data_IF_227679560321
#
_entry.id   IF_227679560321
#
_cell.length_a   1.000
_cell.length_b   1.000
_cell.length_c   1.000
_cell.angle_alpha   90.00
_cell.angle_beta   90.00
_cell.angle_gamma   90.00
#
_symmetry.space_group_name_H-M   'P 1'
#
loop_
_entity.id
_entity.type
_entity.pdbx_description
1 polymer ?
#
# COMPACT_ATOMS: atom_id res chain seq x y z
N UNK A 1 -22.81 -8.14 1.05
CA UNK A 1 -21.73 -9.28 1.39
C UNK A 1 -20.32 -8.90 1.28
N UNK A 2 -19.42 -9.25 1.84
CA UNK A 2 -18.17 -9.19 1.93
C UNK A 2 -18.12 -9.99 1.39
N UNK A 3 -17.00 -10.38 0.16
CA UNK A 3 -16.68 -11.95 -0.07
C UNK A 3 -15.12 -11.62 -0.11
N UNK A 4 -14.46 -12.53 0.67
CA UNK A 4 -13.37 -12.44 1.06
C UNK A 4 -12.06 -13.18 0.04
N UNK A 5 -12.70 -13.86 -1.04
CA UNK A 5 -12.10 -14.61 -1.74
C UNK A 5 -11.97 -13.75 -2.61
N UNK A 6 -12.53 -13.00 -3.05
CA UNK A 6 -12.48 -11.72 -3.82
C UNK A 6 -11.02 -10.77 -3.59
N UNK A 7 -11.25 -10.51 -2.88
CA UNK A 7 -9.73 -9.58 -1.90
C UNK A 7 -8.59 -10.76 -1.79
N UNK A 8 -8.53 -11.76 -1.69
CA UNK A 8 -7.14 -12.56 -1.40
C UNK A 8 -7.28 -12.78 -3.10
N UNK A 9 -7.84 -13.04 -4.15
CA UNK A 9 -7.39 -13.37 -5.44
C UNK A 9 -6.64 -11.72 -6.54
N UNK A 10 -7.64 -10.66 -5.64
CA UNK A 10 -7.22 -9.20 -5.89
C UNK A 10 -5.48 -8.99 -5.25
N UNK A 11 -5.07 -9.13 -4.04
CA UNK A 11 -3.77 -9.29 -3.62
C UNK A 11 -2.88 -10.01 -4.34
N UNK A 12 -3.07 -11.22 -4.62
CA UNK A 12 -2.34 -11.94 -5.48
C UNK A 12 -1.96 -11.27 -7.18
N UNK A 13 -3.05 -11.48 -7.34
CA UNK A 13 -3.52 -10.65 -8.65
C UNK A 13 -2.39 -9.75 -9.04
N UNK A 14 -2.18 -8.28 -7.96
CA UNK A 14 -1.39 -7.09 -7.64
C UNK A 14 -0.08 -7.38 -7.53
N UNK A 15 0.38 -8.63 -6.82
CA UNK A 15 1.77 -9.22 -6.78
C UNK A 15 2.42 -9.48 -7.82
N UNK A 16 1.39 -10.58 -8.34
CA UNK A 16 1.68 -11.29 -9.87
C UNK A 16 2.21 -10.37 -10.82
N UNK A 17 1.23 -9.18 -11.29
CA UNK A 17 1.45 -8.09 -12.16
C UNK A 17 2.81 -7.29 -11.62
N UNK A 18 2.76 -7.39 -10.39
CA UNK A 18 4.27 -5.78 -10.02
C UNK A 18 5.62 -6.53 -9.85
N UNK A 19 5.20 -7.63 -9.37
CA UNK A 19 6.74 -8.39 -9.47
C UNK A 19 8.14 -8.36 -9.66
N UNK A 20 7.53 -8.37 -11.38
CA UNK A 20 9.09 -8.74 -12.04
C UNK A 20 9.48 -7.27 -12.26
N UNK A 21 8.80 -6.23 -12.05
CA UNK A 21 8.88 -4.27 -12.06
C UNK A 21 9.54 -4.14 -11.04
N UNK A 22 9.01 -4.62 -9.70
CA UNK A 22 9.23 -4.16 -8.38
C UNK A 22 10.88 -4.78 -8.47
N UNK A 23 10.98 -6.09 -8.79
CA UNK A 23 12.28 -6.90 -8.93
C UNK A 23 13.46 -5.81 -9.75
N UNK A 24 13.28 -5.50 -11.03
CA UNK A 24 13.88 -4.33 -11.70
C UNK A 24 14.50 -3.09 -10.93
N UNK A 25 13.23 -2.84 -10.07
CA UNK A 25 13.56 -1.55 -9.08
C UNK A 25 14.82 -1.80 -8.18
N UNK A 26 15.22 -3.01 -7.86
CA UNK A 26 16.43 -3.54 -6.89
C UNK A 26 15.09 -3.59 -5.41
N UNK A 27 13.76 -3.85 -5.58
CA UNK A 27 12.89 -3.75 -4.50
C UNK A 27 12.36 -5.44 -4.53
N UNK A 28 11.63 -5.81 -3.21
CA UNK A 28 11.40 -7.01 -2.82
C UNK A 28 10.33 -6.72 -2.30
N UNK A 29 8.87 -7.85 -2.73
CA UNK A 29 7.67 -7.57 -2.19
C UNK A 29 7.25 -9.05 -0.72
N UNK A 30 6.97 -8.50 0.27
CA UNK A 30 6.44 -9.83 1.27
C UNK A 30 4.68 -9.33 1.77
N UNK A 31 4.39 -10.46 1.28
CA UNK A 31 2.60 -10.13 1.86
C UNK A 31 2.35 -9.49 3.33
N UNK A 32 1.65 -9.26 3.97
CA UNK A 32 1.52 -8.24 4.95
C UNK A 32 1.01 -9.39 6.08
N UNK A 33 0.25 -9.90 5.45
CA UNK A 33 -0.48 -11.15 6.29
C UNK A 33 0.45 -12.42 6.67
N UNK A 34 1.77 -12.64 5.96
CA UNK A 34 2.66 -13.09 6.45
C UNK A 34 3.48 -12.61 7.90
N UNK A 35 4.27 -11.67 7.48
CA UNK A 35 4.51 -10.78 8.51
C UNK A 35 3.66 -10.33 9.72
N UNK A 36 2.48 -10.42 9.66
CA UNK A 36 1.54 -10.45 10.99
C UNK A 36 1.16 -11.59 11.31
N UNK A 37 1.46 -12.98 10.74
CA UNK A 37 0.70 -14.29 11.44
C UNK A 37 2.30 -15.11 11.80
N UNK A 38 3.06 -14.42 11.15
CA UNK A 38 4.63 -15.10 11.35
C UNK A 38 5.21 -14.56 12.84
N UNK A 39 5.24 -15.49 13.85
CA UNK A 39 6.35 -15.21 14.99
C UNK A 39 7.47 -14.64 14.48
N UNK A 40 8.03 -13.79 15.22
CA UNK A 40 9.65 -12.94 15.11
C UNK A 40 10.60 -14.40 15.24
N UNK A 41 10.19 -15.62 15.68
CA UNK A 41 11.40 -15.99 15.55
C UNK A 41 11.50 -17.66 14.74
N UNK A 42 10.43 -17.52 13.32
CA UNK A 42 10.18 -18.45 12.51
C UNK A 42 10.39 -17.69 11.48
N UNK A 43 11.18 -15.95 11.37
CA UNK A 43 10.91 -15.25 10.32
C UNK A 43 12.39 -15.24 10.40
N UNK A 44 12.57 -15.04 8.54
CA UNK A 44 13.97 -14.63 8.24
C UNK A 44 14.28 -13.65 9.18
N UNK A 45 15.94 -13.09 9.29
CA UNK A 45 16.26 -12.19 10.15
C UNK A 45 16.01 -10.51 8.92
N UNK A 46 16.41 -10.81 7.98
CA UNK A 46 15.53 -9.49 6.60
C UNK A 46 14.23 -9.14 6.68
N UNK A 47 13.46 -10.06 7.10
CA UNK A 47 12.08 -9.91 7.03
C UNK A 47 11.45 -9.53 9.01
N UNK A 48 12.41 -9.94 9.73
CA UNK A 48 12.22 -9.35 11.15
C UNK A 48 12.63 -8.09 11.60
N UNK A 49 13.63 -7.87 10.70
CA UNK A 49 14.00 -6.20 10.19
C UNK A 49 12.87 -5.21 9.86
N UNK A 50 12.30 -6.01 8.43
CA UNK A 50 10.74 -5.17 7.39
C UNK A 50 10.03 -5.11 8.69
N UNK A 51 9.72 -5.97 9.64
CA UNK A 51 8.42 -6.22 10.64
C UNK A 51 8.61 -5.35 11.35
N UNK A 52 10.06 -5.33 12.19
CA UNK A 52 10.31 -3.88 12.72
C UNK A 52 10.54 -2.43 12.80
N UNK A 53 10.81 -2.49 10.98
CA UNK A 53 10.97 -0.73 10.37
C UNK A 53 9.40 -0.34 10.01
N UNK A 54 8.28 -1.25 10.71
CA UNK A 54 6.77 -1.45 9.58
C UNK A 54 6.08 -1.01 11.00
N UNK A 55 6.39 -1.37 12.21
CA UNK A 55 5.86 -1.52 13.23
C UNK A 55 5.27 0.09 14.31
N UNK A 56 3.99 0.32 14.11
CA UNK A 56 3.45 1.56 14.73
C UNK A 56 3.61 1.47 16.49
N UNK A 57 4.43 2.21 16.88
CA UNK A 57 4.55 2.69 18.38
C UNK A 57 2.98 2.62 19.08
N UNK A 58 2.33 2.13 20.09
CA UNK A 58 1.35 2.49 20.49
C UNK A 58 1.50 2.80 22.07
N UNK A 59 3.03 3.11 22.55
CA UNK A 59 3.62 3.35 24.11
C UNK A 59 2.83 1.91 24.95
N UNK A 60 2.20 2.37 26.00
CA UNK A 60 1.97 1.53 27.04
C UNK A 60 1.42 -0.28 26.05
N UNK A 61 0.22 0.16 24.97
CA UNK A 61 0.04 -0.90 24.58
C UNK A 61 1.13 -1.79 23.57
N UNK A 62 2.01 -1.19 23.46
CA UNK A 62 2.64 -2.29 22.47
C UNK A 62 2.90 -1.66 21.09
N UNK A 63 3.81 -2.41 20.57
CA UNK A 63 3.90 -1.67 18.79
C UNK A 63 3.37 -3.25 17.92
N UNK A 64 2.19 -2.59 17.10
CA UNK A 64 1.32 -3.28 16.20
C UNK A 64 2.07 -2.82 14.69
N UNK A 65 1.99 -4.00 14.17
CA UNK A 65 2.07 -4.15 12.47
C UNK A 65 0.42 -2.83 11.98
N UNK A 66 0.82 -2.10 10.72
CA UNK A 66 -0.62 -1.79 10.06
C UNK A 66 -1.31 -3.10 9.35
N UNK A 67 -2.67 -2.81 9.20
CA UNK A 67 -3.20 -3.84 8.05
C UNK A 67 -3.11 -3.44 7.36
N UNK A 68 -2.45 -4.19 6.17
CA UNK A 68 -1.53 -3.66 4.65
C UNK A 68 -1.79 -5.16 4.18
N UNK A 69 -1.61 -5.26 2.87
CA UNK A 69 -1.99 -6.30 2.22
C UNK A 69 -0.81 -6.66 1.62
N UNK A 70 0.45 -5.29 0.80
CA UNK A 70 1.61 -5.71 0.41
C UNK A 70 2.63 -4.15 1.17
N UNK A 71 3.95 -5.55 1.18
CA UNK A 71 4.86 -4.63 1.49
C UNK A 71 5.96 -4.65 0.41
N UNK A 72 6.94 -3.02 0.52
CA UNK A 72 7.38 -3.26 -1.07
C UNK A 72 8.70 -2.46 0.49
N UNK A 73 10.30 -3.19 -0.11
CA UNK A 73 11.44 -3.17 0.63
C UNK A 73 12.35 -2.96 -0.01
N UNK A 74 13.44 -2.41 0.73
CA UNK A 74 14.80 -2.79 -0.15
C UNK A 74 15.44 -3.94 0.66
N UNK A 75 16.13 -4.78 -0.02
CA UNK A 75 16.40 -6.04 0.31
C UNK A 75 17.50 -5.99 1.29
N UNK A 76 18.47 -5.31 1.18
CA UNK A 76 19.80 -4.84 1.42
C UNK A 76 19.45 -4.21 3.03
N UNK A 77 18.97 -3.26 2.87
CA UNK A 77 18.53 -2.42 4.56
C UNK A 77 17.14 -3.03 5.09
N UNK A 78 16.76 -3.28 4.71
CA UNK A 78 14.70 -3.96 4.75
C UNK A 78 14.48 -2.38 5.04
N UNK A 79 14.52 -1.51 4.63
CA UNK A 79 13.85 0.15 4.58
C UNK A 79 12.54 -0.32 3.96
N UNK A 80 11.39 -0.33 4.20
CA UNK A 80 10.13 -0.43 3.95
C UNK A 80 9.50 0.94 3.31
N UNK A 81 9.63 1.02 1.64
CA UNK A 81 9.43 2.25 0.96
C UNK A 81 7.81 2.69 0.52
N UNK A 82 6.80 1.39 0.20
CA UNK A 82 6.05 1.50 0.44
C UNK A 82 4.73 0.33 0.56
N UNK A 83 3.87 0.76 0.88
CA UNK A 83 2.51 -0.09 1.66
C UNK A 83 1.30 -0.07 0.66
N UNK A 84 0.30 -1.33 0.32
CA UNK A 84 -0.55 -1.21 -0.48
C UNK A 84 -1.77 -1.89 0.07
N UNK A 85 -2.86 -0.99 0.30
CA UNK A 85 -3.99 -2.04 0.89
C UNK A 85 -4.67 -2.13 -0.93
N UNK A 86 -5.37 -3.52 -1.21
CA UNK A 86 -5.65 -3.95 -2.25
C UNK A 86 -7.32 -4.38 -1.39
N UNK A 87 -8.04 -3.82 -2.40
CA UNK A 87 -9.93 -3.58 -2.18
C UNK A 87 -10.42 -3.58 -3.21
N UNK A 88 -11.54 -4.52 -3.09
CA UNK A 88 -12.34 -4.57 -4.47
C UNK A 88 -13.59 -3.25 -4.23
N UNK A 89 -14.03 -3.04 -3.14
CA UNK A 89 -14.67 -1.81 -2.78
C UNK A 89 -14.20 -0.97 -1.95
N UNK A 90 -14.38 0.39 -1.75
CA UNK A 90 -13.67 1.28 -0.73
C UNK A 90 -14.55 1.53 0.92
N UNK A 91 -16.06 1.96 1.07
CA UNK A 91 -16.74 1.57 2.20
C UNK A 91 -15.73 2.36 2.75
N UNK A 92 -16.10 1.78 4.00
CA UNK A 92 -14.90 2.34 5.47
C UNK A 92 -13.43 1.91 5.35
N UNK A 93 -13.21 0.98 4.20
CA UNK A 93 -11.63 0.27 4.55
C UNK A 93 -10.80 1.77 3.97
N UNK A 94 -11.41 2.88 2.94
CA UNK A 94 -10.48 4.02 2.49
C UNK A 94 -9.60 4.59 4.04
N UNK A 95 -10.81 5.31 4.64
CA UNK A 95 -10.51 5.60 5.80
C UNK A 95 -9.69 4.71 6.86
N UNK A 96 -9.58 3.74 6.89
CA UNK A 96 -8.83 2.47 7.60
C UNK A 96 -7.43 3.05 7.15
N UNK A 97 -7.17 2.83 5.74
CA UNK A 97 -6.02 3.11 4.97
C UNK A 97 -5.49 4.54 5.24
N UNK A 98 -6.51 5.43 5.07
CA UNK A 98 -5.88 6.74 5.50
C UNK A 98 -5.54 6.94 7.15
N UNK A 99 -6.26 6.30 8.37
CA UNK A 99 -4.97 6.37 9.80
C UNK A 99 -4.15 5.98 9.40
N UNK A 100 -3.82 4.75 9.07
CA UNK A 100 -2.57 4.18 8.73
C UNK A 100 -1.50 4.77 8.24
N UNK A 101 -1.70 6.21 7.29
CA UNK A 101 -1.51 6.93 6.74
C UNK A 101 -0.47 7.73 7.09
N UNK A 102 -1.82 8.21 8.88
CA UNK A 102 -1.40 9.16 9.55
C UNK A 102 -0.66 8.51 10.44
N UNK A 103 -0.63 7.45 10.81
CA UNK A 103 0.02 6.80 11.79
C UNK A 103 1.51 6.21 11.54
N UNK A 104 1.63 5.93 10.33
CA UNK A 104 3.17 5.76 10.03
C UNK A 104 3.23 7.46 9.94
N UNK A 105 2.97 8.62 9.42
CA UNK A 105 3.41 9.78 9.60
C UNK A 105 3.85 10.51 10.44
N UNK A 106 3.44 9.87 11.51
CA UNK A 106 3.46 10.07 13.05
C UNK A 106 4.72 9.63 14.04
N UNK A 107 5.59 9.11 13.21
CA UNK A 107 6.93 8.07 13.90
C UNK A 107 8.02 8.63 12.42
N UNK A 108 9.35 8.80 12.94
CA UNK A 108 10.23 9.53 12.38
C UNK A 108 11.15 8.02 11.30
N UNK A 109 10.48 6.46 12.36
CA UNK A 109 11.17 5.51 11.40
C UNK A 109 10.18 4.81 10.03
N UNK A 110 9.11 5.65 10.32
CA UNK A 110 8.33 5.27 9.34
C UNK A 110 7.44 6.44 8.91
N UNK A 111 7.91 7.92 8.70
CA UNK A 111 7.36 8.80 8.27
C UNK A 111 7.32 8.94 7.07
N UNK A 112 8.41 8.40 6.56
CA UNK A 112 8.57 8.02 4.89
C UNK A 112 8.10 7.15 3.98
N UNK A 113 7.66 6.24 4.60
CA UNK A 113 6.67 4.66 4.14
C UNK A 113 5.16 5.72 3.02
N UNK A 114 5.51 5.26 1.87
CA UNK A 114 4.09 5.73 1.25
C UNK A 114 3.02 4.58 1.22
N UNK A 115 1.91 5.06 1.29
CA UNK A 115 0.72 4.44 1.50
C UNK A 115 -0.32 4.73 0.43
N UNK A 116 -0.42 3.32 -0.21
CA UNK A 116 -0.70 3.30 -1.66
C UNK A 116 -2.11 2.39 -1.12
N UNK A 117 -3.26 2.52 -2.30
CA UNK A 117 -4.70 2.03 -2.44
C UNK A 117 -4.97 1.52 -3.63
N UNK A 118 -5.22 0.52 -4.20
CA UNK A 118 -5.47 -0.18 -5.08
C UNK A 118 -6.57 -1.06 -5.03
N UNK A 119 -7.29 -0.65 -5.93
CA UNK A 119 -8.87 -1.23 -6.52
C UNK A 119 -9.85 -0.92 -7.60
N UNK A 120 -10.46 -2.15 -8.16
CA UNK A 120 -10.96 -2.20 -9.33
C UNK A 120 -12.22 -0.71 -9.25
N UNK A 121 -12.71 -0.69 -8.25
CA UNK A 121 -13.50 0.58 -7.53
C UNK A 121 -14.93 0.09 -8.23
N UNK A 122 -15.19 -1.58 -8.19
CA UNK A 122 -16.71 -1.32 -8.60
C UNK A 122 -17.44 -0.73 -8.00
N UNK A 123 -17.56 0.16 -6.87
CA UNK A 123 -18.59 0.85 -6.79
C UNK A 123 -18.54 2.49 -7.23
N UNK A 124 -17.79 2.71 -7.82
CA UNK A 124 -17.15 3.46 -8.95
C UNK A 124 -17.27 5.30 -8.06
N UNK A 125 -16.57 4.90 -6.89
CA UNK A 125 -16.59 6.04 -5.94
C UNK A 125 -15.09 7.23 -5.96
N UNK A 126 -14.34 6.75 -7.00
CA UNK A 126 -12.87 6.88 -7.05
C UNK A 126 -13.07 7.63 -8.74
N UNK A 127 -14.38 7.30 -9.55
CA UNK A 127 -14.26 7.58 -10.96
C UNK A 127 -14.43 9.32 -11.38
N UNK A 128 -14.82 10.51 -10.20
CA UNK A 128 -15.27 11.45 -10.38
C UNK A 128 -14.89 12.62 -9.32
N UNK A 129 -14.10 13.49 -10.04
CA UNK A 129 -13.45 15.07 -8.79
C UNK A 129 -14.92 15.30 -8.41
N UNK A 130 -16.21 15.72 -9.58
CA UNK A 130 -17.30 16.71 -9.13
C UNK A 130 -18.69 15.64 -9.03
N UNK A 131 -19.17 15.69 -8.39
CA UNK A 131 -19.68 15.94 -7.21
C UNK A 131 -18.28 14.92 -6.41
N UNK A 132 -17.51 15.08 -5.65
CA UNK A 132 -16.66 14.39 -4.95
C UNK A 132 -17.13 13.67 -3.96
N UNK A 133 -16.86 12.09 -4.37
CA UNK A 133 -17.65 11.33 -3.06
C UNK A 133 -16.03 11.47 -1.70
N UNK A 134 -17.22 11.00 -0.86
CA UNK A 134 -16.11 11.28 0.70
C UNK A 134 -14.90 10.28 0.14
N UNK A 135 -15.02 8.86 -0.33
CA UNK A 135 -13.96 7.85 -0.18
C UNK A 135 -12.72 8.66 -1.12
N UNK A 136 -13.06 8.98 -2.08
CA UNK A 136 -12.45 10.00 -3.49
C UNK A 136 -11.45 11.20 -2.23
N UNK A 137 -12.40 11.93 -1.82
CA UNK A 137 -12.06 13.23 -0.81
C UNK A 137 -10.40 12.66 -0.04
N UNK A 138 -10.85 11.80 0.72
CA UNK A 138 -9.37 10.66 1.71
C UNK A 138 -8.45 10.74 1.27
N UNK A 139 -8.39 9.81 -0.30
CA UNK A 139 -7.85 9.57 -1.01
C UNK A 139 -6.65 10.84 -0.97
N UNK A 140 -7.55 12.00 -1.78
CA UNK A 140 -7.15 13.30 -2.16
C UNK A 140 -6.30 13.76 -1.35
N UNK A 141 -6.91 13.62 -0.02
CA UNK A 141 -6.03 14.20 0.65
C UNK A 141 -4.99 13.48 2.11
N UNK A 142 -5.30 12.83 2.07
CA UNK A 142 -4.57 11.52 3.26
C UNK A 142 -3.96 10.57 2.86
N UNK A 143 -3.99 10.12 1.55
CA UNK A 143 -2.89 9.06 1.12
C UNK A 143 -2.14 9.49 0.53
N UNK A 144 -0.94 8.60 -0.17
CA UNK A 144 0.04 9.28 -1.48
C UNK A 144 -0.42 8.94 -3.07
N UNK A 145 -1.29 8.00 -2.62
CA UNK A 145 -2.26 7.77 -3.86
C UNK A 145 -2.99 6.13 -3.70
N UNK A 146 -3.74 6.66 -5.22
CA UNK A 146 -4.62 5.75 -5.38
C UNK A 146 -4.76 5.43 -6.96
N UNK A 147 -4.61 3.57 -7.35
CA UNK A 147 -5.08 2.80 -8.48
C UNK A 147 -5.48 2.52 -8.56
N UNK A 148 -6.13 2.62 -10.14
CA UNK A 148 -7.62 2.26 -10.49
C UNK A 148 -7.38 1.05 -11.12
N UNK A 149 -7.87 -0.20 -10.81
CA UNK A 149 -7.93 -1.32 -12.31
C UNK A 149 -9.19 -1.15 -12.56
N UNK A 150 -9.00 -0.65 -13.79
CA UNK A 150 -10.34 -0.49 -14.79
C UNK A 150 -10.24 -0.21 -16.09
N UNK A 151 -10.93 -0.30 -17.06
CA UNK A 151 -10.54 -0.31 -18.47
C UNK A 151 -11.87 0.73 -18.91
N UNK A 152 -12.28 1.96 -17.89
CA UNK A 152 -12.99 2.66 -18.29
C UNK A 152 -12.79 3.94 -17.60
N UNK A 153 -12.79 5.15 -17.97
CA UNK A 153 -12.42 6.38 -18.04
C UNK A 153 -12.58 6.60 -16.55
N UNK A 154 -11.59 7.35 -16.04
CA UNK A 154 -11.47 7.73 -14.50
C UNK A 154 -11.25 9.66 -15.08
N UNK A 155 -11.58 10.61 -13.87
CA UNK A 155 -11.29 11.66 -13.82
C UNK A 155 -10.06 11.66 -12.89
N UNK A 156 -8.88 11.88 -13.73
CA UNK A 156 -7.41 11.25 -13.13
C UNK A 156 -7.19 12.83 -12.42
N UNK A 157 -6.34 12.52 -11.33
CA UNK A 157 -5.66 13.77 -10.54
C UNK A 157 -4.35 13.36 -10.18
N UNK A 158 -3.16 13.97 -9.28
CA UNK A 158 -2.18 13.60 -8.82
C UNK A 158 -2.09 12.68 -8.26
N UNK A 159 -3.06 12.00 -7.22
CA UNK A 159 -3.04 10.72 -6.04
C UNK A 159 -3.91 9.83 -7.13
N UNK A 160 -5.01 10.06 -8.09
CA UNK A 160 -6.06 9.17 -8.48
C UNK A 160 -5.60 8.51 -10.10
N UNK A 161 -5.32 7.48 -10.39
CA UNK A 161 -4.38 7.35 -11.62
C UNK A 161 -5.03 6.05 -11.88
N UNK A 162 -5.31 5.34 -12.94
CA UNK A 162 -5.23 4.28 -13.74
C UNK A 162 -3.82 3.90 -13.35
N UNK A 163 -3.87 2.47 -13.05
CA UNK A 163 -2.92 1.27 -12.39
C UNK A 163 -1.84 1.17 -13.01
N UNK A 164 -2.29 0.91 -14.55
CA UNK A 164 -1.06 1.42 -15.32
C UNK A 164 0.30 2.22 -15.28
N UNK A 165 -0.53 3.23 -14.26
CA UNK A 165 1.18 4.57 -13.92
C UNK A 165 1.68 4.10 -12.71
N UNK A 166 0.74 3.08 -11.98
CA UNK A 166 1.52 2.75 -10.58
C UNK A 166 3.22 2.06 -10.51
N UNK A 167 3.79 1.63 -11.54
CA UNK A 167 5.34 1.17 -11.39
C UNK A 167 5.75 2.78 -12.28
N UNK A 168 5.19 3.76 -12.55
CA UNK A 168 6.22 4.64 -13.11
C UNK A 168 6.43 5.58 -11.97
N UNK A 169 4.94 5.61 -11.20
CA UNK A 169 5.08 6.21 -10.15
C UNK A 169 6.34 5.73 -9.09
N UNK A 170 6.61 4.86 -8.84
CA UNK A 170 6.98 3.71 -7.68
C UNK A 170 8.49 3.87 -8.06
N UNK A 171 9.18 4.11 -9.24
CA UNK A 171 10.26 4.38 -10.02
C UNK A 171 11.06 5.81 -9.01
N UNK A 172 9.53 6.75 -9.01
CA UNK A 172 10.43 8.17 -8.48
C UNK A 172 10.24 8.22 -6.93
N UNK A 173 10.27 6.63 -6.14
CA UNK A 173 10.62 6.69 -5.19
C UNK A 173 11.62 6.03 -4.96
N UNK A 174 12.36 5.63 -5.14
CA UNK A 174 13.58 4.48 -5.57
C UNK A 174 14.45 5.73 -6.00
N UNK A 175 15.64 6.28 -5.06
CA UNK A 175 16.75 6.57 -5.58
C UNK A 175 17.19 6.15 -6.77
N UNK A 176 17.45 7.21 -7.44
CA UNK A 176 18.55 6.75 -8.73
C UNK A 176 19.64 6.25 -8.05
N UNK A 177 20.24 4.85 -8.48
CA UNK A 177 21.39 4.29 -7.79
C UNK A 177 22.50 5.45 -8.61
N UNK A 178 23.27 6.21 -8.22
CA UNK A 178 24.18 6.68 -8.74
C UNK A 178 25.23 6.27 -9.97
N UNK A 179 25.07 6.61 -11.00
CA UNK A 179 26.58 5.90 -11.61
C UNK A 179 27.59 6.54 -11.70
#
# INVERSE_FOLDING_TARGET
MHNPFKGKNLEKLIEYIIKDEVKKLNLEIINGNILKRTTTANLPEKLNKVKRNLLIDYGEFGAHLPDVDIILFEPNTSKVIAVISCKVTLRERIAQTGYWKIKLASDEVTEHIKVFFVTPDEDGTLTKLKPIKKARAIVETDLDGSYVLTEATIEESVKVKTFGQFIGDLKKLVPKNGR
#
